data_IF_471797125225
#
_entry.id   IF_471797125225
#
_cell.length_a   1.000
_cell.length_b   1.000
_cell.length_c   1.000
_cell.angle_alpha   90.00
_cell.angle_beta   90.00
_cell.angle_gamma   90.00
#
_symmetry.space_group_name_H-M   'P 1'
#
loop_
_entity.id
_entity.type
_entity.pdbx_description
1 polymer ?
#
# COMPACT_ATOMS: atom_id res chain seq x y z
N UNK A 1 -3.70 18.96 -9.15
CA UNK A 1 -4.48 17.22 -8.69
C UNK A 1 -3.40 16.30 -9.32
N UNK A 2 -2.39 15.58 -8.76
CA UNK A 2 -1.63 14.49 -9.44
C UNK A 2 -3.15 13.42 -9.52
N UNK A 3 -3.63 13.27 -11.15
CA UNK A 3 -4.53 12.56 -11.29
C UNK A 3 -4.08 10.86 -10.80
N UNK A 4 -4.45 10.44 -10.09
CA UNK A 4 -4.35 8.92 -9.19
C UNK A 4 -5.33 8.33 -10.34
N UNK A 5 -5.17 7.81 -11.00
CA UNK A 5 -6.24 7.41 -12.07
C UNK A 5 -6.59 5.74 -11.60
N UNK A 6 -7.54 5.46 -11.81
CA UNK A 6 -7.36 3.76 -11.01
C UNK A 6 -6.80 2.69 -11.90
N UNK A 7 -5.87 2.67 -12.80
CA UNK A 7 -5.41 2.02 -13.55
C UNK A 7 -3.99 2.30 -13.04
N UNK A 8 -3.24 3.31 -12.46
CA UNK A 8 -2.20 3.28 -11.29
C UNK A 8 -2.36 2.86 -10.03
N UNK A 9 -3.99 2.75 -9.32
CA UNK A 9 -4.20 1.88 -8.29
C UNK A 9 -3.73 0.43 -8.76
N UNK A 10 -4.70 -0.12 -10.00
CA UNK A 10 -4.36 -1.17 -10.41
C UNK A 10 -2.86 -1.74 -10.26
N UNK A 11 -2.36 -1.24 -11.44
CA UNK A 11 -0.53 -1.41 -11.02
C UNK A 11 -0.36 -1.89 -10.10
N UNK A 12 -0.07 -0.45 -9.30
CA UNK A 12 0.68 -0.26 -7.89
C UNK A 12 -0.07 -1.84 -7.18
N UNK A 13 -1.43 -2.10 -6.91
CA UNK A 13 -1.61 -3.30 -6.29
C UNK A 13 -1.23 -4.60 -7.22
N UNK A 14 -1.35 -4.57 -8.25
CA UNK A 14 -0.48 -5.80 -8.65
C UNK A 14 0.55 -6.27 -8.41
N UNK A 15 1.65 -4.97 -8.37
CA UNK A 15 2.67 -4.89 -8.00
C UNK A 15 3.36 -5.39 -6.36
N UNK A 16 2.17 -4.95 -5.04
CA UNK A 16 2.64 -4.81 -3.90
C UNK A 16 1.61 -6.10 -3.28
N UNK A 17 0.82 -6.46 -3.92
CA UNK A 17 -0.44 -7.26 -3.46
C UNK A 17 -1.43 -6.60 -2.65
N UNK A 18 -1.28 -5.48 -2.53
CA UNK A 18 -2.01 -4.59 -1.19
C UNK A 18 -3.37 -4.09 -1.75
N UNK A 19 -3.92 -4.07 -0.12
CA UNK A 19 -5.67 -3.88 -1.03
C UNK A 19 -5.81 -2.59 -1.49
N UNK A 20 -7.11 -2.28 -2.14
CA UNK A 20 -7.29 -1.32 -3.44
C UNK A 20 -7.26 0.23 -2.22
N UNK A 21 -7.59 -0.11 -1.04
CA UNK A 21 -7.86 1.22 -0.70
C UNK A 21 -7.16 1.31 0.00
N UNK A 22 -6.13 0.56 0.43
CA UNK A 22 -4.46 0.63 0.80
C UNK A 22 -3.48 1.63 -0.70
N UNK A 23 -4.06 0.83 -1.49
CA UNK A 23 -3.13 1.43 -2.90
C UNK A 23 -3.29 3.05 -2.70
N UNK A 24 -4.62 3.29 -2.89
CA UNK A 24 -5.25 4.34 -3.02
C UNK A 24 -4.31 4.94 -2.09
N UNK A 25 -4.93 4.68 -1.02
CA UNK A 25 -4.24 6.05 0.11
C UNK A 25 -2.82 6.36 0.10
N UNK A 26 -1.94 5.23 -0.17
CA UNK A 26 -0.27 5.04 -0.54
C UNK A 26 -0.11 6.10 -1.89
N UNK A 27 -0.39 6.32 -2.92
CA UNK A 27 -0.83 6.87 -3.81
C UNK A 27 -0.95 8.80 -3.42
N UNK A 28 -1.73 8.42 -2.87
CA UNK A 28 -2.10 9.87 -2.30
C UNK A 28 -1.17 10.61 -1.40
N UNK A 29 -1.04 9.91 -0.35
CA UNK A 29 0.27 10.42 0.30
C UNK A 29 2.09 10.74 0.01
N UNK A 30 1.77 10.08 -1.40
CA UNK A 30 3.35 9.91 -2.11
C UNK A 30 2.96 10.72 -3.48
N UNK A 31 1.60 11.58 -3.50
CA UNK A 31 1.85 12.49 -4.36
C UNK A 31 2.03 11.70 -6.01
N UNK A 32 0.90 10.54 -6.35
CA UNK A 32 1.13 9.65 -7.20
C UNK A 32 2.54 9.05 -7.87
N UNK A 33 3.60 9.58 -6.71
CA UNK A 33 4.58 8.59 -7.15
C UNK A 33 4.75 7.02 -6.32
N UNK A 34 4.75 6.42 -7.91
CA UNK A 34 4.71 4.83 -7.52
C UNK A 34 5.85 4.06 -6.88
N UNK A 35 7.20 4.55 -6.41
CA UNK A 35 8.04 4.26 -5.99
C UNK A 35 7.84 4.24 -4.56
N UNK A 36 7.62 5.36 -3.77
CA UNK A 36 7.19 6.18 -2.48
C UNK A 36 6.00 5.24 -2.08
N UNK A 37 5.40 5.25 -2.83
CA UNK A 37 3.43 4.51 -2.46
C UNK A 37 3.94 2.62 -2.47
N UNK A 38 5.36 2.31 -3.31
CA UNK A 38 5.54 0.65 -2.54
C UNK A 38 6.48 0.73 -1.32
N UNK A 39 6.43 1.64 -1.14
CA UNK A 39 7.99 2.04 -0.01
C UNK A 39 7.06 1.82 1.82
N UNK A 40 5.58 3.03 1.19
CA UNK A 40 4.61 3.21 1.97
C UNK A 40 4.02 1.89 2.69
N UNK A 41 3.33 1.07 1.57
CA UNK A 41 3.10 0.12 1.43
C UNK A 41 3.45 -1.08 1.76
N UNK A 42 5.09 -1.18 2.32
CA UNK A 42 5.99 -2.31 2.49
C UNK A 42 5.85 -1.86 3.96
N UNK A 43 6.01 -0.31 4.13
CA UNK A 43 6.13 -0.35 5.77
C UNK A 43 4.98 -0.47 6.57
N UNK A 44 3.85 -0.17 5.64
CA UNK A 44 2.49 -0.38 6.32
C UNK A 44 1.93 -2.00 6.51
N UNK A 45 2.47 -2.73 5.53
CA UNK A 45 2.64 -3.97 5.86
C UNK A 45 3.15 -5.00 6.62
N UNK A 46 4.66 -4.42 6.84
CA UNK A 46 5.21 -5.14 7.91
C UNK A 46 4.37 -4.81 8.98
N UNK A 47 3.89 -3.45 9.20
CA UNK A 47 3.04 -3.15 10.74
C UNK A 47 1.79 -4.25 11.04
N UNK A 48 1.33 -4.49 9.57
CA UNK A 48 0.01 -5.36 9.74
C UNK A 48 0.79 -6.90 10.18
N UNK A 49 1.81 -7.17 9.55
CA UNK A 49 2.29 -8.59 9.91
C UNK A 49 2.63 -8.99 11.02
N UNK A 50 3.86 -7.76 11.87
CA UNK A 50 4.26 -7.71 12.70
C UNK A 50 2.58 -7.59 14.04
N UNK A 51 1.75 -7.17 14.12
CA UNK A 51 0.34 -7.55 14.50
C UNK A 51 -0.30 -8.67 14.23
N UNK A 52 -0.38 -9.20 13.49
CA UNK A 52 -0.71 -10.66 13.02
C UNK A 52 0.61 -11.92 13.88
N UNK A 53 1.41 -11.39 14.05
CA UNK A 53 2.37 -12.54 14.84
C UNK A 53 2.14 -12.25 16.22
N UNK A 54 1.44 -11.15 17.00
CA UNK A 54 0.79 -11.06 18.24
C UNK A 54 -0.29 -12.33 18.32
N UNK A 55 -0.93 -12.33 17.23
CA UNK A 55 -2.39 -13.50 16.97
C UNK A 55 -2.06 -14.70 16.95
N UNK A 56 -0.76 -15.42 17.13
CA UNK A 56 -0.79 -16.59 17.51
C UNK A 56 -0.02 -16.46 19.09
N UNK A 57 -0.56 -16.24 20.39
CA UNK A 57 -0.67 -16.72 21.49
C UNK A 57 -1.98 -17.29 21.73
N UNK A 58 -2.07 -18.48 22.34
CA UNK A 58 -3.23 -19.45 22.64
C UNK A 58 -4.36 -19.30 21.50
#
# INVERSE_FOLDING_TARGET
MAEITANMIKDLRERTGAGMSDCKKALVESDADVEKAIDYLRKKGLAKAAKKAGREAT
#
